data_IF_232140912041
#
_entry.id   IF_232140912041
#
_cell.length_a   1.000
_cell.length_b   1.000
_cell.length_c   1.000
_cell.angle_alpha   90.00
_cell.angle_beta   90.00
_cell.angle_gamma   90.00
#
_symmetry.space_group_name_H-M   'P 1'
#
loop_
_entity.id
_entity.type
_entity.pdbx_description
1 polymer ?
#
# COMPACT_ATOMS: atom_id res chain seq x y z
N UNK A 1 2.08 -3.40 16.09
CA UNK A 1 1.90 -4.58 15.41
C UNK A 1 1.11 -4.34 14.52
N UNK A 2 1.07 -4.56 13.05
CA UNK A 2 0.15 -4.30 12.09
C UNK A 2 -0.94 -5.10 12.64
N UNK A 3 -0.92 -6.26 13.01
CA UNK A 3 -2.25 -7.15 13.78
C UNK A 3 -3.34 -6.60 14.61
N UNK A 4 -2.98 -5.53 15.13
CA UNK A 4 -3.48 -4.25 15.94
C UNK A 4 -4.69 -3.25 14.91
N UNK A 5 -4.60 -3.14 14.30
CA UNK A 5 -4.46 -1.87 12.86
C UNK A 5 -5.52 -2.65 11.86
N UNK A 6 -5.30 -4.09 11.78
CA UNK A 6 -6.52 -5.19 11.05
C UNK A 6 -6.90 -6.54 11.67
N UNK A 7 -7.44 -5.97 13.03
CA UNK A 7 -7.69 -7.32 13.95
C UNK A 7 -8.66 -8.37 12.97
N UNK A 8 -9.53 -7.98 12.00
CA UNK A 8 -10.11 -8.56 10.96
C UNK A 8 -9.53 -9.28 9.95
N UNK A 9 -8.41 -8.98 10.06
CA UNK A 9 -7.89 -9.38 8.60
C UNK A 9 -7.62 -10.92 8.22
N UNK A 10 -8.40 -11.64 6.88
CA UNK A 10 -8.25 -12.59 6.84
C UNK A 10 -6.95 -13.03 6.26
N UNK A 11 -6.21 -14.07 6.06
CA UNK A 11 -5.38 -14.71 5.64
C UNK A 11 -5.76 -14.83 4.35
N UNK A 12 -5.29 -14.66 2.93
CA UNK A 12 -5.74 -14.24 1.45
C UNK A 12 -4.02 -15.84 0.97
N UNK A 13 -3.68 -15.30 0.68
CA UNK A 13 -2.02 -16.12 0.75
C UNK A 13 -0.76 -15.65 1.37
N UNK A 14 -0.03 -17.05 0.93
CA UNK A 14 1.43 -16.60 1.37
C UNK A 14 2.45 -17.32 -0.21
N UNK A 15 3.61 -16.31 -0.66
CA UNK A 15 4.27 -16.61 -1.04
C UNK A 15 5.94 -16.92 -1.25
N UNK A 16 6.72 -17.88 -1.17
CA UNK A 16 8.28 -17.78 -1.21
C UNK A 16 8.65 -17.40 -2.48
N UNK A 17 9.51 -16.65 -1.64
CA UNK A 17 10.32 -15.43 -2.33
C UNK A 17 11.89 -15.72 -2.07
N UNK A 18 11.80 -16.82 -1.83
CA UNK A 18 13.47 -17.50 -1.79
C UNK A 18 13.94 -17.24 -3.36
N UNK A 19 15.39 -16.82 -3.17
CA UNK A 19 15.85 -16.51 -4.37
C UNK A 19 16.75 -17.72 -5.03
N UNK A 20 17.45 -18.09 -3.83
CA UNK A 20 18.34 -19.57 -3.75
C UNK A 20 17.61 -20.99 -3.34
N UNK A 21 18.31 -21.69 -3.73
CA UNK A 21 17.74 -23.46 -3.50
C UNK A 21 17.97 -23.49 -1.78
N UNK A 22 17.07 -23.98 -1.03
CA UNK A 22 17.45 -24.68 0.01
C UNK A 22 17.23 -23.18 0.97
N UNK A 23 16.68 -22.67 0.50
CA UNK A 23 16.21 -21.70 1.95
C UNK A 23 14.78 -21.25 1.63
N UNK A 24 13.51 -21.01 2.32
CA UNK A 24 12.58 -20.90 2.01
C UNK A 24 12.23 -19.21 2.92
N UNK A 25 11.81 -18.47 2.03
CA UNK A 25 11.51 -16.45 2.24
C UNK A 25 10.08 -16.81 2.43
N UNK A 26 8.98 -16.52 3.39
CA UNK A 26 7.48 -16.69 3.09
C UNK A 26 6.96 -14.90 3.21
N UNK A 27 6.60 -14.89 2.52
CA UNK A 27 5.24 -13.34 2.64
C UNK A 27 4.39 -13.95 2.88
N UNK A 28 3.62 -13.67 3.46
CA UNK A 28 2.16 -13.63 4.20
C UNK A 28 1.00 -12.45 4.06
N UNK A 29 0.62 -12.44 3.19
CA UNK A 29 -0.61 -11.67 2.27
C UNK A 29 -1.97 -11.62 3.16
N UNK A 30 -2.39 -10.26 3.64
CA UNK A 30 -3.82 -10.59 4.60
C UNK A 30 -4.56 -9.49 4.04
N UNK A 31 -5.94 -9.76 3.92
CA UNK A 31 -6.86 -8.70 3.43
C UNK A 31 -7.90 -8.41 4.45
N UNK A 32 -8.28 -7.46 4.42
CA UNK A 32 -9.35 -6.76 4.88
C UNK A 32 -10.18 -5.68 4.62
N UNK A 33 -11.48 -5.77 4.51
CA UNK A 33 -12.37 -4.12 4.41
C UNK A 33 -12.27 -3.54 5.25
N UNK A 34 -12.31 -2.03 4.84
CA UNK A 34 -12.59 -1.22 5.37
C UNK A 34 -12.90 0.37 5.13
N UNK A 35 -13.44 1.35 6.03
CA UNK A 35 -14.25 2.34 5.72
C UNK A 35 -13.34 3.52 5.39
N UNK A 36 -12.95 4.01 4.85
CA UNK A 36 -12.00 5.55 4.37
C UNK A 36 -11.85 6.44 5.73
N UNK A 37 -13.31 6.61 6.86
CA UNK A 37 -13.40 7.34 8.00
C UNK A 37 -13.03 5.97 8.76
N UNK A 38 -12.28 5.15 8.75
CA UNK A 38 -12.03 3.85 10.10
C UNK A 38 -10.64 4.36 10.46
N UNK A 39 -10.65 4.94 12.31
CA UNK A 39 -9.86 5.20 12.60
C UNK A 39 -8.64 3.98 12.69
N UNK A 40 -9.10 2.99 12.45
CA UNK A 40 -8.08 1.51 12.43
C UNK A 40 -7.35 2.00 10.91
N UNK A 41 -7.84 2.56 10.07
CA UNK A 41 -6.98 2.80 8.70
C UNK A 41 -5.33 3.92 9.07
N UNK A 42 -6.13 4.70 9.66
CA UNK A 42 -5.14 6.08 9.93
C UNK A 42 -4.17 5.55 11.08
N UNK A 43 -4.40 4.76 11.70
CA UNK A 43 -3.19 3.83 12.57
C UNK A 43 -2.14 2.93 11.65
N UNK A 44 -2.65 2.48 10.83
CA UNK A 44 -2.28 1.54 9.49
C UNK A 44 -1.12 2.36 9.00
N UNK A 45 -1.76 3.82 7.97
CA UNK A 45 -0.54 4.44 7.43
C UNK A 45 0.47 5.44 8.51
N UNK A 46 -0.04 5.38 9.75
CA UNK A 46 1.11 5.71 10.74
C UNK A 46 2.13 5.12 10.53
N UNK A 47 1.17 3.68 11.12
CA UNK A 47 2.66 2.88 10.86
C UNK A 47 3.12 2.65 9.70
N UNK A 48 2.97 2.42 8.76
CA UNK A 48 3.86 2.67 7.38
C UNK A 48 4.76 3.56 7.35
N UNK A 49 4.31 4.92 7.86
CA UNK A 49 5.32 6.28 7.84
C UNK A 49 6.54 5.81 9.12
N UNK A 50 5.50 5.02 10.25
CA UNK A 50 6.87 5.13 10.92
C UNK A 50 7.94 4.11 10.51
N UNK A 51 7.91 3.05 9.23
CA UNK A 51 8.60 1.57 9.12
C UNK A 51 8.28 0.88 10.11
N UNK A 52 7.27 0.51 10.51
CA UNK A 52 6.77 -0.55 11.78
C UNK A 52 5.83 -1.63 10.54
N UNK A 53 5.34 -0.81 9.16
CA UNK A 53 5.02 -2.41 8.37
C UNK A 53 5.34 -1.49 7.28
N UNK A 54 5.64 -2.86 5.93
CA UNK A 54 5.66 -2.45 4.39
C UNK A 54 4.55 -3.20 3.62
N UNK A 55 4.83 -3.06 2.51
CA UNK A 55 3.57 -3.83 1.51
C UNK A 55 2.46 -4.18 1.82
N UNK A 56 1.79 -2.38 1.88
CA UNK A 56 0.06 -1.84 1.98
C UNK A 56 -0.63 -1.46 0.88
N UNK A 57 -1.27 -2.39 0.36
CA UNK A 57 -1.94 -1.79 -0.57
C UNK A 57 -3.79 -1.88 -0.36
N UNK A 58 -3.75 -0.27 -0.96
CA UNK A 58 -5.55 0.14 -0.39
C UNK A 58 -6.09 0.16 -1.73
N UNK A 59 -7.13 -0.86 -2.44
CA UNK A 59 -7.68 -0.70 -3.67
C UNK A 59 -9.35 -1.04 -3.38
N UNK A 60 -10.09 -1.23 -4.32
CA UNK A 60 -11.32 -1.49 -4.02
C UNK A 60 -11.84 -3.00 -5.13
N UNK A 61 -12.90 -3.71 -4.80
CA UNK A 61 -12.96 -5.16 -4.90
C UNK A 61 -12.54 -5.61 -6.53
N UNK A 62 -12.49 -4.33 -7.58
CA UNK A 62 -12.18 -4.99 -8.52
C UNK A 62 -11.21 -4.49 -9.03
N UNK A 63 -9.99 -3.65 -7.79
CA UNK A 63 -9.11 -3.50 -7.98
C UNK A 63 -8.75 -2.69 -9.04
N UNK A 64 -9.65 -1.36 -9.70
CA UNK A 64 -9.36 -0.39 -11.00
C UNK A 64 -7.92 0.42 -10.25
N UNK A 65 -8.10 0.93 -9.52
CA UNK A 65 -7.35 1.69 -8.61
C UNK A 65 -6.70 0.67 -7.63
N UNK A 66 -5.39 1.52 -7.49
CA UNK A 66 -4.20 1.29 -6.11
C UNK A 66 -3.60 2.44 -5.53
N UNK A 67 -3.17 1.71 -3.66
CA UNK A 67 -2.36 2.91 -3.54
C UNK A 67 -1.45 2.23 -2.45
N UNK A 68 0.11 2.84 -2.67
CA UNK A 68 0.58 2.00 -2.18
C UNK A 68 1.53 2.85 -0.99
N UNK A 69 1.13 3.26 0.33
CA UNK A 69 2.14 3.73 0.67
C UNK A 69 3.30 3.14 1.11
N UNK A 70 4.51 3.96 1.46
CA UNK A 70 5.55 3.50 2.71
C UNK A 70 6.13 4.62 2.84
N UNK A 71 7.43 4.42 3.78
CA UNK A 71 8.19 5.45 4.24
C UNK A 71 8.68 6.93 3.48
N UNK A 72 8.22 7.57 3.56
CA UNK A 72 8.40 8.84 3.00
C UNK A 72 7.65 9.31 1.30
N UNK A 73 6.55 8.35 1.71
CA UNK A 73 5.79 8.79 0.48
C UNK A 73 4.57 7.59 0.09
N UNK A 74 3.99 7.77 -1.16
CA UNK A 74 2.81 6.89 -2.01
C UNK A 74 3.02 6.87 -3.43
N UNK A 75 2.96 5.83 -3.83
CA UNK A 75 2.57 5.54 -5.22
C UNK A 75 1.09 5.34 -4.96
N UNK A 76 0.43 6.15 -5.93
CA UNK A 76 -0.76 5.98 -6.79
C UNK A 76 -1.16 5.67 -8.18
N UNK A 77 -1.54 4.18 -8.54
CA UNK A 77 -2.31 4.02 -9.31
C UNK A 77 -3.64 4.24 -10.33
N UNK A 78 -4.24 5.36 -10.45
CA UNK A 78 -5.21 5.49 -11.12
C UNK A 78 -5.67 4.53 -12.32
N UNK A 79 -7.11 4.66 -12.07
CA UNK A 79 -7.94 3.83 -12.99
C UNK A 79 -7.89 4.03 -14.27
N UNK A 80 -7.55 5.58 -14.72
CA UNK A 80 -7.30 5.97 -16.15
C UNK A 80 -6.17 6.87 -16.36
N UNK A 81 -5.84 7.32 -17.37
CA UNK A 81 -4.46 8.17 -18.04
C UNK A 81 -5.42 9.34 -17.70
N UNK A 82 -6.65 9.97 -17.34
CA UNK A 82 -6.92 11.70 -17.51
C UNK A 82 -7.25 11.72 -16.01
N UNK A 83 -7.72 10.76 -15.14
CA UNK A 83 -7.71 10.90 -13.44
C UNK A 83 -6.34 10.69 -12.83
N UNK A 84 -4.82 9.88 -13.14
CA UNK A 84 -3.67 10.48 -12.92
C UNK A 84 -3.54 11.74 -13.58
N UNK A 85 -4.07 12.49 -14.54
CA UNK A 85 -3.24 13.73 -14.47
C UNK A 85 -4.07 14.57 -13.95
N UNK A 86 -5.53 14.36 -13.33
CA UNK A 86 -6.25 15.05 -12.57
C UNK A 86 -4.99 15.67 -11.00
N UNK A 87 -5.01 13.99 -10.47
CA UNK A 87 -4.29 14.14 -9.52
C UNK A 87 -3.32 14.48 -9.29
N UNK A 88 -2.33 14.46 -10.50
CA UNK A 88 -1.48 15.14 -10.42
C UNK A 88 -1.68 16.72 -10.86
N UNK A 89 -1.88 17.00 -10.93
CA UNK A 89 -2.55 18.68 -10.77
C UNK A 89 -2.71 19.17 -9.80
N UNK A 90 -3.57 18.58 -9.23
CA UNK A 90 -4.43 18.64 -7.80
C UNK A 90 -3.23 18.70 -6.94
N UNK A 91 -2.38 17.88 -7.00
CA UNK A 91 -1.84 17.26 -5.64
C UNK A 91 -0.26 17.65 -5.69
N UNK A 92 0.15 18.41 -7.29
CA UNK A 92 1.29 18.84 -8.16
C UNK A 92 2.57 19.35 -6.77
N UNK A 93 1.85 19.81 -5.27
CA UNK A 93 3.09 20.17 -4.02
C UNK A 93 3.23 18.80 -3.90
N UNK A 94 2.56 17.79 -3.77
CA UNK A 94 3.17 16.32 -3.24
C UNK A 94 4.11 15.23 -4.31
N UNK A 95 4.04 16.12 -5.27
CA UNK A 95 5.42 15.24 -6.37
C UNK A 95 6.88 15.64 -5.74
N UNK A 96 7.43 14.64 -6.13
CA UNK A 96 9.43 15.16 -5.88
C UNK A 96 9.79 15.93 -6.54
N UNK A 97 10.61 16.81 -6.10
CA UNK A 97 11.02 17.75 -6.58
C UNK A 97 12.44 17.61 -8.30
N UNK A 98 12.56 15.96 -8.43
CA UNK A 98 13.47 15.64 -8.94
C UNK A 98 12.19 13.79 -9.34
N UNK A 99 12.37 13.70 -10.65
CA UNK A 99 11.83 12.80 -11.34
C UNK A 99 13.14 11.49 -10.72
N UNK A 100 12.62 10.37 -10.13
CA UNK A 100 13.69 9.32 -9.26
C UNK A 100 13.02 8.55 -10.17
N UNK A 101 13.70 7.72 -11.28
CA UNK A 101 14.11 6.67 -12.47
C UNK A 101 14.41 7.32 -13.41
N UNK A 102 15.32 7.07 -14.49
CA UNK A 102 15.89 7.10 -15.54
C UNK A 102 16.69 5.46 -15.93
#
# INVERSE_FOLDING_TARGET
>A
MVAATTPGAAHWRSDDLATEPGFHSWQHHYVSATDLRDPALDRLLLCVADDMTDGVILTEPACAWAVHPYDGGVDVFAESIEVRDELAGAYGAWLPSTLQGT
#
